data_IF_181788137118
#
_entry.id   IF_181788137118
#
_cell.length_a   1.000
_cell.length_b   1.000
_cell.length_c   1.000
_cell.angle_alpha   90.00
_cell.angle_beta   90.00
_cell.angle_gamma   90.00
#
_symmetry.space_group_name_H-M   'P 1'
#
loop_
_entity.id
_entity.type
_entity.pdbx_description
1 polymer ?
#
# COMPACT_ATOMS: atom_id res chain seq x y z
N UNK A 1 60.17 24.51 -36.60
CA UNK A 1 59.62 25.01 -35.28
C UNK A 1 58.34 25.15 -35.48
N UNK A 2 57.12 24.32 -34.97
CA UNK A 2 55.61 24.74 -34.77
C UNK A 2 55.40 23.96 -33.94
N UNK A 3 55.12 24.66 -31.98
CA UNK A 3 54.32 24.27 -31.17
C UNK A 3 53.32 23.82 -31.34
N UNK A 4 52.79 22.92 -31.06
CA UNK A 4 51.47 22.25 -30.71
C UNK A 4 51.21 22.61 -29.20
N UNK A 5 50.56 23.37 -28.98
CA UNK A 5 49.68 23.32 -27.69
C UNK A 5 48.94 22.73 -27.33
N UNK A 6 48.44 21.60 -26.73
CA UNK A 6 47.42 20.77 -26.16
C UNK A 6 46.88 21.18 -24.99
N UNK A 7 45.60 21.54 -25.74
CA UNK A 7 44.31 22.04 -24.40
C UNK A 7 43.68 21.16 -23.95
N UNK A 8 43.95 20.53 -22.28
CA UNK A 8 43.52 19.41 -21.42
C UNK A 8 42.03 19.93 -21.13
N UNK A 9 40.76 19.38 -21.92
CA UNK A 9 39.31 20.05 -21.58
C UNK A 9 38.49 18.88 -20.37
N UNK A 10 38.84 19.42 -19.37
CA UNK A 10 38.45 18.60 -17.86
C UNK A 10 37.25 19.05 -17.62
N UNK A 11 36.45 17.85 -18.09
CA UNK A 11 35.01 17.43 -18.02
C UNK A 11 34.69 17.20 -16.36
N UNK A 12 33.88 18.11 -15.79
CA UNK A 12 33.48 17.74 -14.58
C UNK A 12 32.43 17.22 -14.75
N UNK A 13 31.95 16.06 -14.20
CA UNK A 13 30.89 15.45 -14.33
C UNK A 13 30.04 15.42 -13.16
N UNK A 14 29.59 16.75 -12.77
CA UNK A 14 28.69 16.37 -11.34
C UNK A 14 27.32 15.40 -11.80
N UNK A 15 27.85 14.82 -10.39
CA UNK A 15 27.08 13.41 -10.36
C UNK A 15 25.88 14.07 -9.65
N UNK A 16 24.54 14.44 -9.85
CA UNK A 16 23.48 14.24 -9.18
C UNK A 16 23.06 13.30 -8.70
N UNK A 17 23.00 13.58 -6.79
CA UNK A 17 22.26 12.30 -6.68
C UNK A 17 21.03 13.09 -5.93
N UNK A 18 19.96 12.42 -6.72
CA UNK A 18 18.90 12.69 -6.03
C UNK A 18 18.76 12.20 -4.43
N UNK A 19 18.28 12.92 -3.42
CA UNK A 19 17.82 12.47 -2.53
C UNK A 19 16.80 11.51 -2.66
N UNK A 20 16.86 10.07 -1.95
CA UNK A 20 15.46 9.12 -1.74
C UNK A 20 14.73 9.65 -0.69
N UNK A 21 13.91 10.25 -0.84
CA UNK A 21 12.74 10.71 0.07
C UNK A 21 12.63 9.10 0.44
N UNK A 22 13.28 8.95 2.02
CA UNK A 22 12.84 7.97 3.08
C UNK A 22 11.42 8.52 3.47
N UNK A 23 10.21 7.92 3.35
CA UNK A 23 9.23 7.81 4.23
C UNK A 23 9.12 7.50 5.52
N UNK A 24 9.76 8.69 6.05
CA UNK A 24 9.84 8.30 7.59
C UNK A 24 8.04 7.98 8.35
N UNK A 25 7.94 6.53 8.68
CA UNK A 25 6.55 6.40 8.83
C UNK A 25 6.67 7.19 10.20
N UNK A 26 6.15 8.49 10.53
CA UNK A 26 5.65 9.40 11.31
C UNK A 26 5.09 8.47 12.57
N UNK A 27 5.62 8.66 13.70
CA UNK A 27 5.06 8.26 15.12
C UNK A 27 4.13 8.54 15.60
N UNK A 28 2.88 7.94 16.03
CA UNK A 28 1.65 8.88 15.83
C UNK A 28 1.94 10.37 17.11
N UNK A 29 1.00 11.44 15.90
CA UNK A 29 1.28 13.04 17.10
C UNK A 29 -0.09 12.30 18.53
N UNK A 30 0.62 13.17 19.79
CA UNK A 30 0.37 12.68 20.54
C UNK A 30 -1.31 13.10 21.06
N UNK A 31 -1.53 13.83 20.26
CA UNK A 31 -2.82 14.63 19.98
C UNK A 31 -4.15 13.66 18.99
N UNK A 32 -3.53 12.97 17.96
CA UNK A 32 -4.21 12.17 17.30
C UNK A 32 -5.16 11.31 18.06
N UNK A 33 -6.33 10.67 18.13
CA UNK A 33 -7.07 9.61 17.98
C UNK A 33 -7.41 8.20 17.28
N UNK A 34 -6.97 7.59 17.41
CA UNK A 34 -7.14 6.28 16.54
C UNK A 34 -8.22 5.81 16.71
N UNK A 35 -8.99 5.47 15.91
CA UNK A 35 -10.66 4.23 15.95
C UNK A 35 -10.11 2.93 14.62
N UNK A 36 -10.71 2.08 15.18
CA UNK A 36 -11.61 0.84 14.31
C UNK A 36 -12.56 1.71 13.79
N UNK A 37 -12.78 1.13 12.48
CA UNK A 37 -13.52 1.71 11.29
C UNK A 37 -14.73 0.06 11.45
N UNK A 38 -15.83 0.33 11.32
CA UNK A 38 -16.61 -0.89 11.07
C UNK A 38 -17.39 -1.10 9.50
N UNK A 39 -15.99 -2.40 9.33
CA UNK A 39 -16.04 -2.19 7.70
C UNK A 39 -16.73 -3.59 7.89
N UNK A 40 -18.17 -4.28 8.23
CA UNK A 40 -18.48 -5.58 8.10
C UNK A 40 -19.48 -5.44 6.91
N UNK A 41 -19.38 -4.40 6.07
CA UNK A 41 -20.00 -4.45 5.03
C UNK A 41 -19.36 -4.57 3.68
N UNK A 42 -17.92 -4.94 3.86
CA UNK A 42 -17.21 -5.38 2.99
C UNK A 42 -16.90 -6.83 3.07
N UNK A 43 -16.96 -7.14 1.38
CA UNK A 43 -17.15 -8.13 0.79
C UNK A 43 -15.88 -8.27 -0.14
N UNK A 44 -15.37 -9.41 -0.12
CA UNK A 44 -14.17 -10.01 -1.51
C UNK A 44 -15.23 -10.91 -2.43
N UNK A 45 -15.30 -10.34 -3.65
CA UNK A 45 -15.96 -10.90 -4.51
C UNK A 45 -15.75 -12.14 -5.06
N UNK A 46 -14.29 -12.33 -5.26
CA UNK A 46 -13.96 -13.68 -5.37
C UNK A 46 -12.74 -14.37 -4.62
N UNK A 47 -13.50 -14.73 -3.88
CA UNK A 47 -12.85 -14.99 -2.54
C UNK A 47 -11.79 -16.49 -2.40
N UNK A 48 -11.74 -17.43 -3.33
CA UNK A 48 -10.97 -17.90 -3.53
C UNK A 48 -9.99 -17.77 -5.11
N UNK A 49 -8.77 -17.41 -4.17
CA UNK A 49 -7.61 -16.92 -4.84
C UNK A 49 -6.84 -18.24 -5.26
N UNK A 50 -6.88 -18.09 -6.89
CA UNK A 50 -5.80 -18.80 -7.03
C UNK A 50 -4.84 -17.96 -7.30
N UNK A 51 -3.24 -18.43 -6.91
CA UNK A 51 -1.80 -18.01 -6.43
C UNK A 51 -1.74 -18.60 -8.17
N UNK A 52 -0.98 -17.33 -8.82
CA UNK A 52 -0.09 -17.41 -10.17
C UNK A 52 1.43 -17.29 -9.76
N UNK A 53 1.91 -18.09 -10.83
CA UNK A 53 3.23 -17.76 -10.44
C UNK A 53 3.84 -16.44 -11.45
N UNK A 54 4.24 -15.20 -10.57
CA UNK A 54 5.20 -14.14 -11.72
C UNK A 54 6.35 -14.80 -12.32
N UNK A 55 5.90 -14.58 -14.29
CA UNK A 55 7.12 -14.94 -15.01
C UNK A 55 8.46 -14.14 -14.74
N UNK A 56 9.53 -15.11 -14.68
CA UNK A 56 10.88 -14.60 -14.41
C UNK A 56 11.13 -13.87 -15.74
N UNK A 57 11.35 -12.51 -15.02
CA UNK A 57 12.17 -11.39 -15.95
C UNK A 57 13.51 -12.55 -16.37
N UNK A 58 14.53 -11.94 -17.30
CA UNK A 58 15.31 -12.23 -17.81
C UNK A 58 16.87 -12.88 -16.50
N UNK A 59 16.47 -12.50 -15.62
CA UNK A 59 17.26 -12.61 -14.05
C UNK A 59 17.53 -13.76 -12.97
N UNK A 60 16.55 -14.62 -13.49
CA UNK A 60 15.99 -15.63 -12.82
C UNK A 60 15.41 -15.88 -12.56
N UNK A 61 14.10 -17.42 -11.81
CA UNK A 61 13.35 -17.41 -11.00
C UNK A 61 12.80 -16.74 -10.09
N UNK A 62 11.79 -16.03 -10.36
CA UNK A 62 11.18 -15.56 -9.20
C UNK A 62 10.28 -16.30 -8.29
N UNK A 63 10.14 -16.47 -6.73
CA UNK A 63 10.15 -17.54 -5.92
C UNK A 63 8.86 -16.26 -5.48
N UNK A 64 8.08 -15.24 -6.39
CA UNK A 64 6.98 -14.20 -5.99
C UNK A 64 5.76 -15.12 -6.99
N UNK A 65 4.15 -15.49 -5.77
CA UNK A 65 3.35 -15.39 -6.60
C UNK A 65 2.38 -14.47 -6.36
N UNK A 66 1.62 -14.57 -7.42
CA UNK A 66 0.58 -13.21 -6.87
C UNK A 66 -1.17 -13.78 -7.06
N UNK A 67 -1.76 -13.32 -6.86
CA UNK A 67 -3.45 -13.13 -6.88
C UNK A 67 -3.86 -12.05 -6.97
N UNK A 68 -4.96 -11.94 -7.60
CA UNK A 68 -5.87 -10.55 -8.15
C UNK A 68 -7.53 -10.95 -7.56
N UNK A 69 -8.20 -9.98 -6.99
CA UNK A 69 -9.31 -9.76 -6.15
C UNK A 69 -10.00 -8.74 -6.53
N UNK A 70 -11.62 -8.75 -6.99
CA UNK A 70 -12.32 -6.88 -6.25
C UNK A 70 -12.78 -7.38 -5.06
N UNK A 71 -12.52 -6.58 -4.03
CA UNK A 71 -13.35 -6.34 -3.07
C UNK A 71 -13.94 -4.95 -2.93
N UNK A 72 -15.16 -4.84 -2.70
CA UNK A 72 -16.36 -4.22 -2.34
C UNK A 72 -16.25 -3.66 -1.08
N UNK A 73 -15.60 -2.56 -0.80
CA UNK A 73 -15.29 -1.84 0.64
C UNK A 73 -16.42 -0.82 1.36
N UNK A 74 -17.27 -1.77 2.13
CA UNK A 74 -17.98 -0.65 3.20
C UNK A 74 -17.77 -0.59 3.86
N UNK A 75 -17.41 1.28 4.64
CA UNK A 75 -16.70 1.24 6.07
C UNK A 75 -18.17 2.00 6.65
N UNK A 76 -18.72 1.74 8.22
CA UNK A 76 -19.57 2.72 8.26
C UNK A 76 -18.55 3.96 9.54
N UNK A 77 -18.99 4.99 8.75
CA UNK A 77 -18.26 6.00 9.19
C UNK A 77 -19.55 7.31 10.26
N UNK A 78 -20.51 6.67 10.26
CA UNK A 78 -21.82 7.25 11.01
C UNK A 78 -21.31 8.13 12.53
N UNK A 79 -20.23 7.54 12.79
CA UNK A 79 -20.22 8.69 13.91
C UNK A 79 -19.50 9.54 14.00
N UNK A 80 -18.56 9.79 12.96
CA UNK A 80 -17.97 10.57 12.42
C UNK A 80 -17.61 11.80 11.67
N UNK A 81 -19.05 11.50 10.76
CA UNK A 81 -20.01 12.50 9.64
C UNK A 81 -19.88 14.01 10.64
N UNK A 82 -19.38 15.02 9.87
CA UNK A 82 -18.96 16.12 10.04
C UNK A 82 -17.44 16.59 10.31
N UNK A 83 -16.65 15.84 10.33
CA UNK A 83 -15.54 15.49 11.13
C UNK A 83 -14.40 15.57 9.62
N UNK A 84 -13.62 16.12 10.06
CA UNK A 84 -12.35 15.80 9.18
C UNK A 84 -11.42 14.27 9.58
N UNK A 85 -11.11 13.49 8.62
CA UNK A 85 -10.50 12.54 9.04
C UNK A 85 -9.72 11.95 8.34
N UNK A 86 -8.68 11.22 8.85
CA UNK A 86 -7.82 9.92 7.82
C UNK A 86 -7.93 8.44 7.61
N UNK A 87 -8.07 7.96 6.90
CA UNK A 87 -8.70 6.26 7.33
C UNK A 87 -7.41 5.87 6.78
N UNK A 88 -6.76 4.60 7.12
CA UNK A 88 -6.27 3.87 6.93
C UNK A 88 -6.48 2.36 7.14
N UNK A 89 -5.95 1.98 5.57
CA UNK A 89 -6.00 0.00 5.62
C UNK A 89 -5.27 -0.17 6.53
N UNK A 90 -5.21 -1.39 7.09
CA UNK A 90 -4.24 -2.45 7.68
C UNK A 90 -4.22 -3.68 7.08
N UNK A 91 -3.11 -4.25 7.34
CA UNK A 91 -3.16 -5.75 7.08
C UNK A 91 -2.03 -6.13 8.07
N UNK A 92 -2.71 -6.95 9.18
CA UNK A 92 -2.08 -7.34 10.35
C UNK A 92 -0.72 -8.28 9.93
N UNK A 93 0.02 -8.44 10.48
CA UNK A 93 1.69 -9.21 10.38
C UNK A 93 1.04 -10.62 10.63
N UNK A 94 1.73 -11.11 9.94
CA UNK A 94 1.71 -12.96 9.58
C UNK A 94 2.36 -13.16 10.50
N UNK A 95 2.03 -14.15 11.01
CA UNK A 95 3.34 -15.37 11.33
C UNK A 95 3.88 -16.09 10.45
N UNK A 96 3.46 -15.80 8.73
CA UNK A 96 4.25 -16.45 7.53
C UNK A 96 4.94 -15.74 7.06
N UNK A 97 4.71 -15.73 5.44
CA UNK A 97 5.64 -15.11 4.70
C UNK A 97 4.99 -13.37 4.88
N UNK A 98 5.84 -12.79 4.71
CA UNK A 98 5.72 -11.24 4.24
C UNK A 98 4.65 -11.40 2.98
N UNK A 99 3.10 -10.62 3.09
CA UNK A 99 2.31 -10.75 2.14
C UNK A 99 2.21 -8.76 1.51
N UNK A 100 2.34 -8.87 0.35
CA UNK A 100 2.35 -7.19 -0.10
C UNK A 100 1.27 -7.15 -1.06
N UNK A 101 0.41 -6.11 -0.11
CA UNK A 101 -0.88 -6.01 -1.35
C UNK A 101 -0.72 -4.64 -1.56
N UNK A 102 -1.32 -4.91 -2.87
CA UNK A 102 -1.96 -3.58 -3.84
C UNK A 102 -2.82 -2.99 -4.25
N UNK A 103 -3.34 -1.69 -3.96
CA UNK A 103 -4.55 -2.02 -4.98
C UNK A 103 -4.77 -0.65 -6.06
N UNK A 104 -5.82 -1.15 -6.60
CA UNK A 104 -6.39 0.23 -7.47
C UNK A 104 -7.87 0.41 -7.15
N UNK A 105 -8.22 1.86 -7.26
CA UNK A 105 -9.58 2.21 -7.05
C UNK A 105 -10.08 2.81 -8.15
N UNK A 106 -11.26 2.98 -8.24
CA UNK A 106 -12.11 3.99 -9.21
C UNK A 106 -12.96 4.76 -8.88
N UNK A 107 -13.03 4.90 -7.24
CA UNK A 107 -14.03 5.44 -6.77
C UNK A 107 -13.59 6.73 -5.63
N UNK A 108 -13.73 7.00 -4.63
CA UNK A 108 -13.27 8.06 -3.48
C UNK A 108 -11.91 7.54 -2.79
N UNK A 109 -11.67 6.21 -2.51
CA UNK A 109 -10.46 5.60 -1.81
C UNK A 109 -8.88 6.30 -2.42
N UNK A 110 -8.29 6.22 -2.03
CA UNK A 110 -6.98 6.38 -2.78
C UNK A 110 -6.45 4.98 -3.38
N UNK A 111 -6.00 5.20 -4.16
CA UNK A 111 -4.94 3.68 -4.77
C UNK A 111 -3.50 3.58 -3.79
N UNK A 112 -3.22 2.47 -3.33
CA UNK A 112 -1.76 2.31 -2.92
C UNK A 112 -1.12 0.91 -2.70
N UNK A 113 -0.22 0.55 -1.75
CA UNK A 113 0.48 -0.64 -1.61
C UNK A 113 0.64 -0.60 -0.24
N UNK A 114 0.96 -1.74 0.49
CA UNK A 114 0.65 -2.19 2.12
C UNK A 114 2.01 -3.45 2.33
N UNK A 115 2.54 -4.02 3.20
CA UNK A 115 3.04 -4.81 3.48
C UNK A 115 2.47 -5.46 5.28
N UNK A 116 2.19 -6.56 5.33
CA UNK A 116 1.55 -7.49 6.46
C UNK A 116 2.66 -6.83 7.64
N UNK A 117 1.53 -5.98 8.43
CA UNK A 117 2.57 -5.53 9.54
C UNK A 117 2.67 -4.11 9.30
N UNK A 118 2.21 -3.28 8.19
CA UNK A 118 1.75 -1.84 7.86
C UNK A 118 0.38 -1.45 8.01
N UNK A 119 -0.15 0.06 7.85
CA UNK A 119 -0.78 0.36 7.49
C UNK A 119 -0.98 1.65 6.10
N UNK A 120 -1.75 2.32 5.47
CA UNK A 120 -1.96 2.66 4.39
C UNK A 120 -2.94 3.33 3.85
N UNK A 121 -2.60 5.12 3.95
CA UNK A 121 -3.45 6.18 3.94
C UNK A 121 -4.41 5.62 2.52
N UNK A 122 -6.05 5.35 2.86
CA UNK A 122 -6.56 5.06 1.64
C UNK A 122 -7.96 6.39 1.65
N UNK A 123 -8.11 7.48 2.65
CA UNK A 123 -8.76 8.22 2.46
C UNK A 123 -8.25 9.60 3.09
N UNK A 124 -8.52 10.62 3.29
CA UNK A 124 -8.29 12.05 3.99
C UNK A 124 -9.27 13.02 3.23
N UNK A 125 -9.73 13.81 4.75
CA UNK A 125 -10.53 14.92 4.20
C UNK A 125 -12.35 15.03 4.99
N UNK A 126 -13.26 15.67 4.22
CA UNK A 126 -14.19 15.19 5.31
C UNK A 126 -15.53 14.56 5.09
N UNK A 127 -15.90 13.84 6.32
CA UNK A 127 -17.02 12.82 6.48
C UNK A 127 -18.23 13.51 5.66
N UNK A 128 -18.14 13.22 4.95
CA UNK A 128 -19.85 13.25 4.22
C UNK A 128 -20.83 12.96 4.38
N UNK A 129 -20.89 11.39 4.55
CA UNK A 129 -21.29 10.06 4.10
C UNK A 129 -21.36 9.46 5.50
N UNK A 130 -22.32 8.84 5.95
CA UNK A 130 -22.15 7.42 7.04
C UNK A 130 -22.09 6.53 6.69
N UNK A 131 -21.67 6.20 5.06
CA UNK A 131 -20.92 4.78 4.42
C UNK A 131 -20.28 5.54 3.64
N UNK A 132 -19.11 5.18 3.67
CA UNK A 132 -18.23 4.85 2.33
C UNK A 132 -18.31 3.84 1.88
N UNK A 133 -18.61 3.93 0.35
CA UNK A 133 -18.45 2.45 -0.42
C UNK A 133 -17.23 3.14 -1.91
N UNK A 134 -16.70 1.84 -1.93
CA UNK A 134 -16.07 1.74 -3.21
C UNK A 134 -15.78 0.06 -3.29
N UNK A 135 -15.27 0.30 -4.81
CA UNK A 135 -14.57 -1.34 -5.40
C UNK A 135 -13.06 -0.96 -5.80
N UNK A 136 -12.40 -1.81 -4.88
CA UNK A 136 -10.91 -2.05 -5.20
C UNK A 136 -10.47 -3.54 -5.90
N UNK A 137 -9.83 -3.17 -6.74
CA UNK A 137 -9.08 -4.29 -7.64
C UNK A 137 -7.71 -4.47 -6.58
N UNK A 138 -7.73 -5.46 -5.86
CA UNK A 138 -6.71 -5.92 -4.92
C UNK A 138 -5.66 -6.94 -5.88
N UNK A 139 -4.44 -6.61 -5.97
CA UNK A 139 -3.33 -7.55 -5.93
C UNK A 139 -2.38 -7.77 -4.77
N UNK A 140 -2.62 -9.36 -4.52
CA UNK A 140 -1.69 -10.03 -3.29
C UNK A 140 -0.33 -10.44 -3.68
N UNK A 141 0.88 -10.23 -3.25
CA UNK A 141 2.56 -11.01 -3.75
C UNK A 141 2.76 -11.84 -2.75
N UNK A 142 3.52 -12.41 -2.83
CA UNK A 142 3.70 -13.53 -1.44
C UNK A 142 4.74 -14.49 -2.36
N UNK A 143 6.22 -14.11 -1.38
CA UNK A 143 7.84 -15.15 -1.41
C UNK A 143 6.88 -16.87 -1.44
N UNK A 144 6.57 -17.63 -2.21
CA UNK A 144 6.34 -19.04 -1.94
C UNK A 144 7.22 -19.87 -1.14
N UNK A 145 8.37 -19.34 -1.14
CA UNK A 145 9.32 -20.27 -0.52
C UNK A 145 9.18 -20.28 1.35
N UNK A 146 8.12 -19.20 1.25
CA UNK A 146 7.93 -19.03 2.57
C UNK A 146 6.65 -19.69 3.15
N UNK A 147 6.01 -20.20 2.08
CA UNK A 147 3.86 -20.61 1.97
C UNK A 147 4.18 -22.15 2.80
N UNK A 148 3.62 -21.88 3.97
CA UNK A 148 3.41 -23.47 4.70
C UNK A 148 2.10 -24.49 4.47
N UNK A 149 1.14 -23.39 4.06
CA UNK A 149 -0.31 -23.51 3.71
C UNK A 149 -0.99 -22.22 3.48
N UNK A 150 -2.11 -22.88 3.39
CA UNK A 150 -3.53 -21.98 3.12
C UNK A 150 -3.46 -20.96 4.37
N UNK A 151 -2.81 -19.32 3.79
CA UNK A 151 -3.23 -18.59 4.69
C UNK A 151 -4.51 -17.90 4.63
N UNK A 152 -5.19 -17.13 5.88
CA UNK A 152 -6.05 -15.92 5.69
C UNK A 152 -5.72 -14.88 6.34
N UNK A 153 -5.92 -14.03 5.03
CA UNK A 153 -5.90 -12.41 5.45
C UNK A 153 -6.69 -11.44 5.54
N UNK A 154 -6.27 -11.34 6.84
CA UNK A 154 -7.84 -10.39 7.48
C UNK A 154 -7.34 -8.66 6.61
N UNK A 155 -8.34 -8.06 6.20
CA UNK A 155 -7.26 -6.63 6.03
C UNK A 155 -8.72 -5.91 7.43
N UNK A 156 -8.09 -4.44 7.54
CA UNK A 156 -9.05 -3.66 8.27
C UNK A 156 -8.90 -2.10 8.42
N UNK A 157 -9.62 -2.00 8.79
CA UNK A 157 -9.60 -0.27 8.23
C UNK A 157 -9.32 0.94 9.76
N UNK A 158 -8.75 1.79 9.51
CA UNK A 158 -8.77 2.78 11.14
C UNK A 158 -9.11 4.01 10.61
N UNK A 159 -9.12 5.11 11.63
CA UNK A 159 -9.62 6.61 11.34
C UNK A 159 -8.92 6.94 12.19
N UNK A 160 -8.49 7.66 12.09
CA UNK A 160 -7.70 9.17 12.55
C UNK A 160 -7.99 10.09 12.85
N UNK A 161 -8.81 11.15 13.57
CA UNK A 161 -9.09 12.40 13.82
C UNK A 161 -8.22 13.43 14.00
N UNK A 162 -8.24 14.72 13.10
CA UNK A 162 -7.77 15.80 13.67
C UNK A 162 -8.34 16.39 14.91
N UNK A 163 -7.15 16.70 15.93
CA UNK A 163 -7.77 17.49 16.98
C UNK A 163 -8.35 18.89 16.91
#
# INVERSE_FOLDING_TARGET
MRLFALALACCLSAALTAPALAQTVAAPDPGVRTFRVDDSGTVVLDPFLEMQWQPSGPAGASNIVSASTRVSVQLNLATWVGQVGRIYMTLPRSSGPTVRASWRTGGGLLAGSLISGERALVYSGPIGSPILRDIIDLRLEVDSARLAGPESLSFGFEIELAP
#
